data_IF_525090166231
#
_entry.id   IF_525090166231
#
_cell.length_a   1.000
_cell.length_b   1.000
_cell.length_c   1.000
_cell.angle_alpha   90.00
_cell.angle_beta   90.00
_cell.angle_gamma   90.00
#
_symmetry.space_group_name_H-M   'P 1'
#
loop_
_entity.id
_entity.type
_entity.pdbx_description
1 polymer ?
#
# COMPACT_ATOMS: atom_id res chain seq x y z
N UNK A 1 0.11 22.25 -24.50
CA UNK A 1 -0.38 21.20 -23.23
C UNK A 1 -0.21 19.88 -24.02
N UNK A 2 0.98 18.71 -23.15
CA UNK A 2 0.62 17.56 -23.66
C UNK A 2 -0.61 17.04 -23.25
N UNK A 3 -1.42 16.45 -24.18
CA UNK A 3 -2.63 15.03 -24.03
C UNK A 3 -2.10 14.24 -22.97
N UNK A 4 -2.58 13.98 -21.99
CA UNK A 4 -2.19 12.76 -20.92
C UNK A 4 -2.93 11.68 -21.21
N UNK A 5 -4.14 11.62 -22.08
CA UNK A 5 -5.40 10.46 -22.18
C UNK A 5 -6.13 10.60 -20.69
N UNK A 6 -6.90 9.41 -20.91
CA UNK A 6 -7.98 9.23 -20.29
C UNK A 6 -7.35 7.72 -20.15
N UNK A 7 -7.86 6.87 -18.18
CA UNK A 7 -7.24 5.49 -18.02
C UNK A 7 -9.11 5.18 -18.82
N UNK A 8 -8.93 4.03 -19.08
CA UNK A 8 -9.89 3.11 -19.53
C UNK A 8 -11.36 2.65 -18.58
N UNK A 9 -11.38 2.98 -16.96
CA UNK A 9 -11.91 2.92 -15.91
C UNK A 9 -11.92 4.13 -14.74
N UNK A 10 -13.01 4.56 -14.73
CA UNK A 10 -12.63 5.56 -13.63
C UNK A 10 -12.85 5.05 -12.04
N UNK A 11 -12.07 5.17 -11.58
CA UNK A 11 -11.22 4.54 -10.13
C UNK A 11 -10.97 5.99 -8.99
N UNK A 12 -11.42 5.39 -7.86
CA UNK A 12 -11.47 6.20 -6.49
C UNK A 12 -10.60 4.86 -5.61
N UNK A 13 -9.94 5.66 -4.81
CA UNK A 13 -9.27 4.47 -3.45
C UNK A 13 -7.96 3.75 -4.49
N UNK A 14 -7.71 4.19 -6.12
CA UNK A 14 -6.65 3.33 -6.36
C UNK A 14 -5.18 3.59 -5.72
N UNK A 15 -4.25 2.92 -6.23
CA UNK A 15 -2.91 3.23 -5.92
C UNK A 15 -2.06 3.55 -7.45
N UNK A 16 -1.60 4.44 -7.11
CA UNK A 16 0.04 4.63 -7.97
C UNK A 16 1.14 5.02 -8.46
N UNK A 17 2.05 3.81 -8.81
CA UNK A 17 3.21 3.67 -8.43
C UNK A 17 4.17 3.82 -9.70
N UNK A 18 4.88 4.45 -9.57
CA UNK A 18 6.27 5.11 -10.39
C UNK A 18 7.15 3.58 -10.75
N UNK A 19 7.25 2.48 -12.02
CA UNK A 19 7.95 1.65 -11.94
C UNK A 19 9.54 2.10 -12.50
N UNK A 20 10.94 1.40 -12.04
CA UNK A 20 11.81 1.53 -12.81
C UNK A 20 11.82 1.80 -14.00
N UNK A 21 10.89 0.75 -14.56
CA UNK A 21 11.26 1.54 -16.55
C UNK A 21 10.58 2.60 -16.59
N UNK A 22 10.35 4.55 -15.59
CA UNK A 22 9.83 5.45 -15.97
C UNK A 22 8.07 5.09 -16.04
N UNK A 23 7.54 4.24 -16.20
CA UNK A 23 6.06 3.70 -16.67
C UNK A 23 5.33 4.27 -14.88
N UNK A 24 3.93 4.12 -15.16
CA UNK A 24 3.28 4.27 -13.64
C UNK A 24 2.22 3.25 -13.64
N UNK A 25 2.51 2.49 -12.80
CA UNK A 25 1.24 1.15 -12.59
C UNK A 25 0.14 1.86 -11.64
N UNK A 26 -1.00 1.98 -12.51
CA UNK A 26 -2.33 2.42 -11.35
C UNK A 26 -3.36 0.84 -11.25
N UNK A 27 -3.55 0.66 -10.22
CA UNK A 27 -4.25 -0.69 -10.06
C UNK A 27 -5.19 -0.17 -8.63
N UNK A 28 -6.16 -1.44 -9.28
CA UNK A 28 -7.39 -1.28 -8.34
C UNK A 28 -8.37 -0.15 -8.38
N UNK A 29 -8.82 0.34 -7.27
CA UNK A 29 -9.49 1.34 -6.55
C UNK A 29 -11.13 0.51 -6.68
N UNK A 30 -11.98 1.67 -6.96
CA UNK A 30 -13.65 1.69 -6.43
C UNK A 30 -14.76 2.31 -7.57
N UNK A 31 -15.70 1.72 -8.67
CA UNK A 31 -16.13 2.70 -9.20
C UNK A 31 -17.50 2.52 -8.65
N UNK A 32 -18.44 3.05 -7.75
CA UNK A 32 -19.76 3.37 -7.11
C UNK A 32 -20.05 1.73 -6.51
N UNK A 33 -18.90 1.29 -5.66
CA UNK A 33 -19.33 0.33 -5.36
C UNK A 33 -18.18 -0.87 -6.26
N UNK A 34 -18.47 -1.00 -7.17
CA UNK A 34 -17.73 -1.96 -8.00
C UNK A 34 -16.11 -1.70 -8.27
N UNK A 35 -15.34 -2.55 -7.37
CA UNK A 35 -14.18 -3.05 -6.38
C UNK A 35 -13.36 -3.58 -8.08
N UNK A 36 -12.41 -2.48 -8.23
CA UNK A 36 -11.48 -3.17 -9.44
C UNK A 36 -10.52 -4.22 -9.40
N UNK A 37 -10.10 -5.00 -9.87
CA UNK A 37 -8.70 -5.96 -10.10
C UNK A 37 -8.07 -5.52 -11.38
N UNK A 38 -8.28 -4.67 -12.02
CA UNK A 38 -7.75 -4.43 -13.56
C UNK A 38 -6.56 -3.06 -12.79
N UNK A 39 -5.42 -3.25 -13.73
CA UNK A 39 -4.22 -2.28 -13.60
C UNK A 39 -4.06 -1.51 -14.92
N UNK A 40 -3.71 -0.51 -15.22
CA UNK A 40 -3.06 0.28 -16.46
C UNK A 40 -1.98 0.65 -16.14
N UNK A 41 -1.24 0.72 -16.98
CA UNK A 41 0.24 1.66 -17.05
C UNK A 41 0.42 2.32 -17.93
N UNK A 42 0.60 4.23 -17.08
CA UNK A 42 0.61 5.24 -17.92
C UNK A 42 2.12 5.44 -18.39
N UNK A 43 2.10 5.70 -19.52
CA UNK A 43 3.32 6.14 -20.05
C UNK A 43 4.02 7.32 -20.41
N UNK A 44 4.49 8.52 -19.87
CA UNK A 44 4.97 9.23 -19.91
C UNK A 44 5.57 10.18 -20.93
N UNK A 45 6.43 8.78 -21.61
CA UNK A 45 7.53 9.61 -22.65
C UNK A 45 5.68 9.72 -24.34
N UNK A 46 5.20 8.93 -24.03
CA UNK A 46 3.97 8.80 -25.22
C UNK A 46 2.69 9.37 -24.78
N UNK A 47 2.14 9.66 -23.60
CA UNK A 47 1.34 9.97 -22.85
C UNK A 47 0.15 9.29 -23.29
N UNK A 48 0.62 7.64 -23.06
CA UNK A 48 -0.63 6.88 -23.24
C UNK A 48 -0.94 6.27 -22.39
N UNK A 49 -2.24 5.46 -22.28
CA UNK A 49 -2.83 4.62 -21.63
C UNK A 49 -2.62 2.86 -21.89
N UNK A 50 -2.34 2.05 -21.15
CA UNK A 50 -1.84 0.43 -21.58
C UNK A 50 -2.69 -0.24 -20.94
N UNK A 51 -3.44 -1.09 -20.74
CA UNK A 51 -4.10 -2.39 -19.66
C UNK A 51 -2.83 -3.70 -19.51
N UNK A 52 -2.66 -3.63 -18.20
CA UNK A 52 -1.70 -4.95 -18.40
C UNK A 52 -2.60 -5.96 -17.98
N UNK A 53 -1.63 -7.02 -16.87
CA UNK A 53 -2.69 -8.09 -15.89
C UNK A 53 -3.30 -7.78 -14.92
N UNK A 54 -4.49 -8.30 -14.58
CA UNK A 54 -5.23 -7.84 -13.17
C UNK A 54 -4.59 -8.93 -12.00
N UNK A 55 -5.31 -8.31 -10.94
CA UNK A 55 -5.09 -8.57 -9.42
C UNK A 55 -6.20 -9.80 -9.31
N UNK A 56 -5.75 -10.89 -8.55
CA UNK A 56 -6.76 -11.97 -8.23
C UNK A 56 -8.12 -11.39 -7.24
N UNK A 57 -7.98 -10.64 -6.60
CA UNK A 57 -8.58 -10.11 -5.57
C UNK A 57 -8.91 -8.30 -6.12
N UNK A 58 -10.35 -7.80 -6.27
CA UNK A 58 -10.55 -6.78 -6.34
C UNK A 58 -10.14 -5.65 -5.42
N UNK A 59 -9.69 -4.40 -5.32
CA UNK A 59 -9.52 -3.98 -3.80
C UNK A 59 -9.22 -2.17 -4.36
N UNK A 60 -9.95 -1.50 -3.32
CA UNK A 60 -9.49 -0.19 -2.85
C UNK A 60 -9.48 0.14 -1.68
N UNK A 61 -8.56 1.21 -1.45
CA UNK A 61 -8.16 2.02 -0.05
C UNK A 61 -7.45 1.01 0.17
N UNK A 62 -6.54 -0.09 -0.88
CA UNK A 62 -4.92 -0.40 -0.44
C UNK A 62 -3.56 0.27 -0.70
N UNK A 63 -2.73 -0.27 -0.16
CA UNK A 63 -1.54 0.39 -0.55
C UNK A 63 -0.32 -0.14 -1.53
N UNK A 64 0.48 0.27 -2.35
CA UNK A 64 1.22 -0.38 -3.51
C UNK A 64 2.64 0.35 -3.29
N UNK A 65 3.57 -0.73 -3.53
CA UNK A 65 5.07 -0.67 -2.58
C UNK A 65 6.15 -1.05 -4.07
N UNK A 66 6.82 0.02 -4.81
CA UNK A 66 7.68 -0.61 -5.57
C UNK A 66 9.32 -1.15 -4.61
N UNK A 67 9.23 -2.42 -4.34
CA UNK A 67 10.39 -3.20 -3.99
C UNK A 67 11.42 -3.05 -4.94
N UNK A 68 12.58 -3.45 -4.41
CA UNK A 68 14.49 -3.54 -4.64
C UNK A 68 14.50 -4.01 -5.70
N UNK A 69 13.79 -5.45 -5.85
CA UNK A 69 13.71 -6.29 -6.92
C UNK A 69 12.86 -5.70 -8.36
N UNK A 70 12.18 -4.81 -8.27
CA UNK A 70 11.56 -4.16 -9.45
C UNK A 70 10.17 -4.79 -9.16
N UNK A 71 9.64 -5.69 -9.01
CA UNK A 71 7.99 -5.82 -8.40
C UNK A 71 7.04 -4.70 -7.69
N UNK A 72 6.09 -5.03 -7.45
CA UNK A 72 5.37 -4.08 -7.04
C UNK A 72 4.51 -4.64 -5.89
N UNK A 73 4.61 -4.74 -4.58
CA UNK A 73 3.85 -5.21 -3.85
C UNK A 73 2.42 -4.77 -3.57
N UNK A 74 1.09 -5.62 -3.57
CA UNK A 74 0.23 -4.10 -2.97
C UNK A 74 -0.58 -5.17 -1.77
N UNK A 75 -1.21 -4.56 -1.10
CA UNK A 75 -1.32 -5.05 0.15
C UNK A 75 -2.97 -4.36 1.30
N UNK A 76 -3.69 -5.48 1.30
CA UNK A 76 -4.85 -5.41 2.08
C UNK A 76 -5.97 -4.37 1.27
N UNK A 77 -6.72 -3.45 1.60
CA UNK A 77 -7.77 -2.83 1.39
C UNK A 77 -8.79 -3.17 1.38
N UNK A 78 -10.39 -2.99 0.69
CA UNK A 78 -11.42 -3.49 1.04
C UNK A 78 -12.15 -3.79 -0.74
N UNK A 79 -13.14 -4.87 -0.83
CA UNK A 79 -13.54 -5.52 -2.19
C UNK A 79 -15.05 -5.65 -1.46
N UNK A 80 -15.62 -5.04 -0.35
CA UNK A 80 -16.65 -5.31 0.67
C UNK A 80 -16.42 -5.53 1.69
N UNK A 81 -15.23 -6.48 1.72
CA UNK A 81 -15.11 -7.08 3.24
C UNK A 81 -13.24 -5.93 3.43
N UNK A 82 -13.04 -6.12 4.47
CA UNK A 82 -11.56 -5.75 4.40
C UNK A 82 -10.50 -6.97 3.91
N UNK A 83 -9.51 -6.87 4.13
CA UNK A 83 -8.47 -7.51 3.31
C UNK A 83 -7.13 -7.62 4.18
N UNK A 84 -6.77 -8.83 4.34
CA UNK A 84 -5.43 -9.10 4.78
C UNK A 84 -4.37 -9.47 3.20
N UNK A 85 -4.96 -10.05 2.49
CA UNK A 85 -4.45 -10.32 1.66
C UNK A 85 -3.17 -9.93 1.01
N UNK A 86 -2.08 -10.26 0.22
CA UNK A 86 -0.99 -9.37 -0.88
C UNK A 86 -1.00 -10.05 -2.02
N UNK A 87 -0.65 -9.18 -3.06
CA UNK A 87 -0.25 -10.07 -4.43
C UNK A 87 1.11 -8.98 -4.81
N UNK A 88 2.07 -9.60 -5.96
CA UNK A 88 2.75 -9.38 -6.42
C UNK A 88 3.02 -9.06 -7.94
N UNK A 89 2.81 -7.92 -8.63
CA UNK A 89 3.16 -7.75 -10.04
C UNK A 89 4.21 -7.75 -10.17
N UNK A 90 4.42 -8.08 -11.12
CA UNK A 90 5.83 -8.29 -12.23
C UNK A 90 5.77 -7.34 -13.42
N UNK A 91 6.79 -6.22 -13.49
CA UNK A 91 6.55 -5.21 -14.57
C UNK A 91 6.82 -5.84 -15.88
N UNK A 92 7.91 -7.15 -15.50
CA UNK A 92 8.69 -7.44 -17.39
C UNK A 92 7.39 -8.34 -18.12
N UNK A 93 6.52 -9.27 -16.62
CA UNK A 93 5.73 -9.69 -17.68
C UNK A 93 4.23 -9.29 -17.62
N UNK A 94 3.76 -8.19 -16.88
CA UNK A 94 2.78 -7.87 -16.78
C UNK A 94 1.35 -8.82 -15.67
N UNK A 95 2.41 -9.78 -15.38
CA UNK A 95 1.99 -10.92 -14.39
C UNK A 95 1.74 -10.48 -13.00
N UNK A 96 0.26 -10.65 -12.41
CA UNK A 96 0.25 -10.82 -11.00
C UNK A 96 0.49 -12.08 -10.03
N UNK A 97 1.22 -12.10 -8.79
CA UNK A 97 0.90 -13.43 -8.19
C UNK A 97 1.20 -13.07 -6.65
N UNK A 98 -0.02 -14.16 -6.11
CA UNK A 98 -0.40 -14.34 -4.88
C UNK A 98 0.67 -14.30 -3.85
N UNK A 99 0.97 -13.51 -2.64
CA UNK A 99 1.89 -14.02 -1.75
C UNK A 99 0.98 -14.37 -0.25
N UNK A 100 1.89 -14.12 1.15
CA UNK A 100 1.66 -14.26 2.00
C UNK A 100 0.71 -13.02 2.45
N UNK A 101 -0.17 -13.54 3.47
CA UNK A 101 -1.19 -12.59 3.94
C UNK A 101 -0.44 -12.32 4.90
N UNK A 102 -1.10 -10.99 5.21
CA UNK A 102 -0.58 -10.00 7.04
C UNK A 102 -2.09 -10.74 7.92
N UNK A 103 -1.59 -10.81 9.20
CA UNK A 103 -2.29 -11.20 10.04
C UNK A 103 -3.58 -10.83 10.70
N UNK A 104 -3.24 -9.09 10.22
CA UNK A 104 -4.34 -8.78 10.43
C UNK A 104 -4.83 -7.72 8.96
N UNK A 105 -6.40 -8.23 8.39
CA UNK A 105 -6.72 -7.13 7.51
C UNK A 105 -6.79 -5.64 7.54
N UNK A 106 -6.82 -4.99 6.71
CA UNK A 106 -6.24 -3.30 6.80
C UNK A 106 -6.90 -2.99 5.56
N UNK A 107 -7.72 -1.67 5.86
CA UNK A 107 -7.44 -0.77 4.62
C UNK A 107 -7.45 0.73 5.35
N UNK A 108 -7.07 1.23 4.25
CA UNK A 108 -6.38 2.91 4.55
C UNK A 108 -5.53 3.00 5.42
N UNK A 109 -4.57 1.95 5.38
CA UNK A 109 -3.03 1.18 6.08
C UNK A 109 -2.47 2.55 5.33
N UNK A 110 -0.56 2.87 5.49
CA UNK A 110 0.17 3.02 4.82
C UNK A 110 1.33 1.50 4.76
N UNK A 111 2.38 1.54 3.93
CA UNK A 111 3.56 0.76 3.76
C UNK A 111 4.84 1.64 3.01
N UNK A 112 5.82 0.99 3.89
CA UNK A 112 6.86 1.62 3.89
C UNK A 112 7.87 0.69 3.66
N UNK A 113 8.85 0.68 2.60
CA UNK A 113 10.03 -0.04 2.05
C UNK A 113 11.09 0.48 3.10
N UNK A 114 11.22 -0.34 4.14
CA UNK A 114 12.68 -0.11 4.55
C UNK A 114 14.18 -0.49 3.89
N UNK A 115 15.09 0.36 4.52
CA UNK A 115 16.26 0.17 4.37
C UNK A 115 17.36 -1.08 3.50
N UNK A 116 16.35 -2.31 5.28
CA UNK A 116 16.73 -3.45 5.29
C UNK A 116 15.65 -4.27 3.51
N UNK A 117 15.17 -3.66 3.00
CA UNK A 117 14.35 -4.13 1.96
C UNK A 117 13.02 -4.94 2.32
N UNK A 118 12.58 -4.99 3.77
CA UNK A 118 10.93 -5.68 3.55
C UNK A 118 10.48 -4.22 3.94
N UNK A 119 9.48 -4.72 3.44
CA UNK A 119 7.97 -3.34 3.85
C UNK A 119 7.47 -3.60 5.27
N UNK A 120 7.43 -2.27 5.61
CA UNK A 120 6.75 -2.19 7.18
C UNK A 120 4.87 -1.75 6.53
N UNK A 121 3.79 -2.37 7.35
CA UNK A 121 2.85 -2.04 7.30
C UNK A 121 1.81 -1.39 8.32
N UNK A 122 1.47 -0.86 8.48
CA UNK A 122 1.12 0.32 9.94
C UNK A 122 -0.73 1.04 9.74
N UNK A 123 -0.87 0.75 11.09
CA UNK A 123 -2.25 0.76 11.01
C UNK A 123 -2.98 0.35 9.87
N UNK A 124 -3.99 1.60 9.46
CA UNK A 124 -5.54 1.42 8.82
C UNK A 124 -6.36 0.88 9.47
N UNK A 125 -7.10 -0.13 9.02
CA UNK A 125 -8.24 -0.62 10.39
C UNK A 125 -9.65 -1.50 8.95
N UNK A 126 -10.53 -1.66 9.77
CA UNK A 126 -11.57 -2.34 9.42
C UNK A 126 -12.73 -1.26 9.39
N UNK A 127 -14.26 -1.70 9.07
CA UNK A 127 -15.16 -0.60 9.59
C UNK A 127 -15.31 -0.29 10.84
N UNK A 128 -15.32 -1.17 11.46
CA UNK A 128 -15.30 -0.52 13.34
C UNK A 128 -14.21 -0.02 14.17
N UNK A 129 -12.73 -0.88 13.71
CA UNK A 129 -11.73 -0.31 14.41
C UNK A 129 -10.47 0.20 13.21
N UNK A 130 -10.32 0.89 13.82
CA UNK A 130 -8.63 1.36 13.84
C UNK A 130 -7.48 0.52 14.56
N UNK A 131 -6.41 -0.08 13.86
CA UNK A 131 -5.35 -0.43 14.22
C UNK A 131 -3.65 0.24 14.87
N UNK A 132 -3.84 -0.29 16.08
CA UNK A 132 -2.16 0.65 16.12
C UNK A 132 -1.32 -0.35 15.82
N UNK A 133 -1.62 -1.52 15.47
CA UNK A 133 -0.49 -2.74 15.07
C UNK A 133 0.17 -2.63 13.84
N UNK A 134 1.37 -3.10 13.60
CA UNK A 134 2.29 -2.84 12.46
C UNK A 134 3.19 -4.61 12.05
N UNK A 135 2.90 -4.43 11.00
CA UNK A 135 3.47 -5.88 10.40
C UNK A 135 5.05 -5.40 9.29
N UNK A 136 5.59 -6.48 8.87
CA UNK A 136 6.48 -6.52 8.15
C UNK A 136 6.75 -7.88 7.14
N UNK A 137 6.37 -7.65 6.29
CA UNK A 137 6.55 -8.00 4.79
C UNK A 137 8.33 -8.57 4.72
N UNK A 138 8.27 -9.53 4.32
CA UNK A 138 9.93 -9.99 3.74
C UNK A 138 9.78 -10.43 2.54
N UNK A 139 10.07 -9.55 1.18
CA UNK A 139 10.26 -10.01 -0.03
C UNK A 139 10.57 -11.56 -0.67
N UNK A 140 11.79 -11.27 -0.03
CA UNK A 140 12.18 -12.70 -0.27
C UNK A 140 11.88 -14.46 0.07
N UNK A 141 11.34 -14.59 1.01
CA UNK A 141 10.28 -15.51 1.87
C UNK A 141 8.49 -14.94 1.48
N UNK A 142 8.08 -13.85 0.80
CA UNK A 142 6.85 -13.75 0.91
C UNK A 142 6.11 -13.49 2.61
N UNK A 143 6.89 -14.04 3.62
CA UNK A 143 6.56 -14.25 4.88
C UNK A 143 6.05 -12.91 5.83
N UNK A 144 5.15 -12.73 6.28
CA UNK A 144 4.68 -11.39 7.34
C UNK A 144 5.04 -12.17 8.51
N UNK A 145 5.34 -10.85 9.66
CA UNK A 145 5.40 -10.66 10.21
C UNK A 145 4.97 -10.17 11.48
N UNK A 146 4.65 -10.01 12.65
CA UNK A 146 4.11 -8.78 13.75
C UNK A 146 5.38 -8.40 14.54
N UNK A 147 5.21 -7.07 14.41
CA UNK A 147 6.65 -5.94 15.19
C UNK A 147 5.89 -5.01 16.10
N UNK A 148 6.50 -3.75 16.83
CA UNK A 148 5.77 -3.33 18.05
C UNK A 148 4.57 -2.23 17.05
N UNK A 149 4.23 -1.91 18.19
CA UNK A 149 2.62 -1.12 17.64
C UNK A 149 2.79 0.69 17.95
N UNK A 150 1.92 1.21 17.34
CA UNK A 150 1.89 2.35 17.80
C UNK A 150 0.74 2.39 19.00
N UNK A 151 1.03 3.88 19.93
CA UNK A 151 0.74 4.15 20.89
C UNK A 151 -0.80 4.42 20.63
N UNK A 152 -1.06 5.29 19.53
CA UNK A 152 -2.57 5.09 19.25
C UNK A 152 -2.96 4.80 17.98
N UNK A 153 -3.90 4.43 17.93
CA UNK A 153 -4.61 3.26 16.75
C UNK A 153 -4.82 4.36 15.43
N UNK A 154 -4.25 4.38 14.12
CA UNK A 154 -4.76 5.13 12.91
C UNK A 154 -5.05 4.54 11.45
N UNK A 155 -5.85 5.50 11.08
CA UNK A 155 -6.14 5.20 9.53
C UNK A 155 -6.34 6.56 9.00
N UNK A 156 -5.90 6.50 8.01
CA UNK A 156 -5.38 7.42 6.67
C UNK A 156 -4.40 8.47 7.02
N UNK A 157 -3.68 8.29 7.95
CA UNK A 157 -2.18 8.56 8.19
C UNK A 157 -0.82 8.50 7.02
N UNK A 158 -0.63 9.51 7.10
CA UNK A 158 0.91 9.65 6.29
C UNK A 158 2.27 8.97 6.88
N UNK A 159 3.02 8.57 6.08
CA UNK A 159 4.65 7.78 6.72
C UNK A 159 5.11 8.33 5.73
N UNK A 160 6.47 8.93 6.44
CA UNK A 160 7.54 8.69 5.79
C UNK A 160 9.23 8.14 6.13
N UNK A 161 10.14 7.26 5.18
CA UNK A 161 11.04 7.08 5.38
C UNK A 161 12.10 8.07 5.82
N UNK A 162 12.57 8.50 6.95
CA UNK A 162 13.54 9.16 6.89
C UNK A 162 14.52 8.63 6.72
N UNK A 163 15.58 9.54 6.88
CA UNK A 163 17.57 9.66 5.92
C UNK A 163 18.18 8.16 6.92
N UNK A 164 18.13 8.36 8.22
CA UNK A 164 18.17 7.77 9.00
C UNK A 164 17.91 6.10 9.27
N UNK A 165 16.78 5.96 8.36
CA UNK A 165 15.91 4.40 8.13
C UNK A 165 14.99 4.54 9.20
N UNK A 166 14.13 5.63 10.26
CA UNK A 166 13.26 5.07 11.04
C UNK A 166 12.02 5.68 10.27
N UNK A 167 10.81 4.86 10.51
CA UNK A 167 9.83 5.47 9.79
C UNK A 167 8.82 6.90 10.85
N UNK A 168 8.87 7.70 10.26
CA UNK A 168 7.62 8.84 10.75
C UNK A 168 6.26 8.60 10.61
N UNK A 169 5.71 7.97 11.38
CA UNK A 169 3.85 8.17 11.30
C UNK A 169 3.18 9.41 11.69
N UNK A 170 2.57 10.27 10.90
CA UNK A 170 1.60 11.43 11.16
C UNK A 170 0.31 11.81 10.70
N UNK A 171 -0.57 12.06 11.98
CA UNK A 171 -1.67 12.35 11.56
C UNK A 171 -2.60 11.15 11.62
N UNK A 172 -3.39 11.49 10.59
CA UNK A 172 -4.56 10.37 10.56
C UNK A 172 -5.66 10.48 11.62
N UNK A 173 -6.02 9.19 11.63
CA UNK A 173 -7.47 9.27 12.83
C UNK A 173 -8.18 7.90 13.08
N UNK A 174 -9.20 7.72 13.66
CA UNK A 174 -10.09 6.56 14.11
C UNK A 174 -11.74 7.27 13.02
N UNK A 175 -12.45 6.48 13.09
CA UNK A 175 -13.64 6.37 13.05
C UNK A 175 -14.38 7.47 13.97
N UNK A 176 -13.75 8.23 15.15
CA UNK A 176 -14.65 9.13 16.07
C UNK A 176 -13.63 10.55 16.32
N UNK A 177 -12.11 10.32 16.13
CA UNK A 177 -11.33 11.20 16.04
C UNK A 177 -10.11 11.46 14.95
N UNK A 178 -9.81 12.85 15.02
CA UNK A 178 -8.22 13.14 14.09
C UNK A 178 -7.13 12.94 15.13
N UNK A 179 -6.61 12.48 14.92
CA UNK A 179 -5.10 12.85 15.52
C UNK A 179 -4.31 14.00 15.11
N UNK A 180 -3.69 14.62 16.20
CA UNK A 180 -3.01 15.62 16.10
C UNK A 180 -0.86 14.68 16.16
N UNK A 181 -1.13 13.34 16.46
CA UNK A 181 0.09 12.97 17.29
C UNK A 181 0.62 12.23 15.84
N UNK A 182 2.27 12.72 16.27
CA UNK A 182 3.14 11.51 15.37
C UNK A 182 3.74 10.88 16.10
N UNK A 183 4.64 9.41 15.87
CA UNK A 183 5.12 8.30 16.19
C UNK A 183 6.64 7.78 15.14
N UNK A 184 7.32 7.63 15.91
CA UNK A 184 8.62 7.31 15.11
C UNK A 184 8.62 5.54 15.45
N UNK A 185 8.67 5.05 14.14
CA UNK A 185 9.04 3.81 14.64
C UNK A 185 10.76 3.48 13.98
N UNK A 186 11.41 2.72 14.89
CA UNK A 186 12.54 1.84 14.76
C UNK A 186 13.00 0.92 14.15
N UNK A 187 13.11 0.18 12.81
CA UNK A 187 13.59 -0.99 12.47
C UNK A 187 14.71 -1.79 12.99
N UNK A 188 15.41 -1.39 13.37
CA UNK A 188 16.81 -2.15 14.26
C UNK A 188 15.66 -2.90 15.40
N UNK A 189 15.07 -2.08 15.73
CA UNK A 189 14.51 -2.89 17.45
C UNK A 189 13.12 -3.18 17.26
N UNK A 190 12.51 -2.92 16.61
CA UNK A 190 10.68 -2.98 15.77
C UNK A 190 9.77 -2.05 17.34
N UNK A 191 10.49 -0.94 18.03
CA UNK A 191 9.90 -0.07 18.91
C UNK A 191 8.96 0.93 17.82
N UNK A 192 8.32 1.81 18.57
CA UNK A 192 7.65 2.46 18.37
C UNK A 192 8.20 3.99 19.34
N UNK A 193 8.23 5.09 18.98
CA UNK A 193 8.05 6.28 20.12
C UNK A 193 7.65 7.70 19.80
N UNK A 194 6.65 8.15 20.78
CA UNK A 194 5.45 9.40 20.27
C UNK A 194 6.14 10.61 20.50
N UNK A 195 6.68 11.60 19.27
CA UNK A 195 7.32 12.33 18.95
C UNK A 195 6.23 14.00 19.55
#
# INVERSE_FOLDING_TARGET
SINVGSMSLPREGHTATLLTNGKVLVTGGNNHGDYQHSAELYDPSTGTWTTTGSMKYPRARHTAVLLKNGKVLVTGGQNGDPLSSAELYDPSTGIWTTTGSMHSERMSHTASLLTNGKVLVTGGGTYVDSLSSAELYDPSTGIWTTTGSMKYPRARHTASVLTNGQVLVAGGGTSFDSLSSAELYDPSTGNWTTT
#
